data_IF_840987845547
#
_entry.id   IF_840987845547
#
_cell.length_a   1.000
_cell.length_b   1.000
_cell.length_c   1.000
_cell.angle_alpha   90.00
_cell.angle_beta   90.00
_cell.angle_gamma   90.00
#
_symmetry.space_group_name_H-M   'P 1'
#
loop_
_entity.id
_entity.type
_entity.pdbx_description
1 polymer ?
#
# COMPACT_ATOMS: atom_id res chain seq x y z
N UNK A 1 7.40 4.66 -9.26
CA UNK A 1 8.91 5.06 -8.82
C UNK A 1 9.02 5.33 -7.41
N UNK A 2 10.39 5.45 -6.70
CA UNK A 2 10.79 5.11 -5.66
C UNK A 2 11.96 6.43 -5.42
N UNK A 3 11.98 7.07 -4.50
CA UNK A 3 13.01 7.82 -4.11
C UNK A 3 13.92 7.74 -3.24
N UNK A 4 15.46 8.00 -3.34
CA UNK A 4 16.50 7.76 -2.46
C UNK A 4 16.70 9.14 -2.16
N UNK A 5 17.21 9.10 -0.14
CA UNK A 5 16.86 10.09 0.35
C UNK A 5 18.25 10.18 1.17
N UNK A 6 19.00 9.37 0.96
CA UNK A 6 20.22 9.31 1.06
C UNK A 6 21.09 10.92 1.45
N UNK A 7 21.92 10.75 2.69
CA UNK A 7 22.82 12.45 2.45
C UNK A 7 23.63 12.39 1.73
N UNK A 8 24.89 11.37 1.53
CA UNK A 8 25.75 10.78 0.78
C UNK A 8 25.34 9.98 -0.25
N UNK A 9 25.38 10.26 -1.20
CA UNK A 9 24.56 9.81 -2.86
C UNK A 9 25.66 9.94 -3.69
N UNK A 10 26.11 9.12 -5.03
CA UNK A 10 26.91 9.85 -5.72
C UNK A 10 25.98 10.61 -6.74
N UNK A 11 26.96 11.52 -7.12
CA UNK A 11 26.44 12.53 -7.90
C UNK A 11 26.26 12.43 -9.33
N UNK A 12 25.11 13.09 -9.56
CA UNK A 12 24.62 12.44 -11.08
C UNK A 12 24.36 11.17 -11.20
N UNK A 13 24.22 10.73 -10.07
CA UNK A 13 23.01 9.26 -9.79
C UNK A 13 21.62 9.76 -9.67
N UNK A 14 20.58 9.69 -10.17
CA UNK A 14 19.20 9.76 -10.15
C UNK A 14 18.90 9.54 -8.73
N UNK A 15 17.82 10.51 -8.26
CA UNK A 15 17.34 10.31 -6.66
C UNK A 15 16.10 9.90 -7.08
N UNK A 16 15.22 9.80 -8.13
CA UNK A 16 13.94 8.91 -8.53
C UNK A 16 14.11 7.77 -9.56
N UNK A 17 14.23 6.70 -9.41
CA UNK A 17 14.26 5.22 -9.94
C UNK A 17 13.62 4.09 -9.73
N UNK A 18 13.65 3.20 -10.44
CA UNK A 18 12.75 1.77 -9.57
C UNK A 18 14.24 1.33 -8.60
N UNK A 19 13.24 0.87 -7.22
CA UNK A 19 13.60 0.64 -5.48
C UNK A 19 14.88 -0.07 -6.36
N UNK A 20 15.40 -1.57 -7.12
CA UNK A 20 16.02 -1.94 -7.27
C UNK A 20 17.30 -1.22 -8.06
N UNK A 21 17.35 -0.33 -8.87
CA UNK A 21 18.14 0.86 -9.50
C UNK A 21 18.92 1.67 -8.38
N UNK A 22 17.91 2.10 -7.47
CA UNK A 22 18.34 3.18 -5.96
C UNK A 22 19.29 2.16 -5.60
N UNK A 23 19.01 1.16 -5.19
CA UNK A 23 19.73 -0.17 -3.99
C UNK A 23 21.24 -0.49 -5.25
N UNK A 24 21.02 -0.52 -6.29
CA UNK A 24 22.74 -1.24 -7.64
C UNK A 24 23.21 0.66 -6.92
N UNK A 25 22.66 1.73 -7.27
CA UNK A 25 23.56 3.22 -7.39
C UNK A 25 24.10 3.33 -6.01
N UNK A 26 23.50 2.44 -4.30
CA UNK A 26 23.80 2.74 -3.11
C UNK A 26 23.42 3.35 -2.35
N UNK A 27 21.94 3.35 -2.67
CA UNK A 27 21.25 4.21 -1.81
C UNK A 27 20.81 2.89 -1.03
N UNK A 28 20.96 3.27 -0.04
CA UNK A 28 20.73 2.51 1.57
C UNK A 28 19.02 1.99 1.76
N UNK A 29 18.34 1.06 1.96
CA UNK A 29 17.09 0.52 1.86
C UNK A 29 16.31 1.65 2.96
N UNK A 30 16.91 1.78 4.41
CA UNK A 30 16.20 2.29 5.20
C UNK A 30 16.12 3.80 4.41
N UNK A 31 17.04 4.35 3.37
CA UNK A 31 16.62 5.90 3.10
C UNK A 31 16.03 5.79 1.80
N UNK A 32 15.13 4.84 1.18
CA UNK A 32 14.57 4.71 0.32
C UNK A 32 13.03 4.55 0.87
N UNK A 33 12.30 5.90 0.12
CA UNK A 33 10.72 6.14 -0.21
C UNK A 33 10.49 5.40 -1.43
N UNK A 34 9.43 4.37 -0.76
CA UNK A 34 8.49 3.44 -1.74
C UNK A 34 7.44 3.43 -1.36
N UNK A 35 6.63 4.25 -1.16
CA UNK A 35 5.17 3.84 -0.52
C UNK A 35 4.77 2.92 -1.42
N UNK A 36 3.76 1.99 -1.16
CA UNK A 36 3.25 0.85 -1.64
C UNK A 36 1.48 1.31 -1.35
N UNK A 37 0.67 1.47 -2.68
CA UNK A 37 -0.82 1.14 -2.69
C UNK A 37 -1.10 0.04 -1.76
N UNK A 38 -1.36 -0.33 -0.85
CA UNK A 38 -2.16 -1.61 0.06
C UNK A 38 -3.58 -1.28 -0.10
N UNK A 39 -4.51 -2.27 0.64
CA UNK A 39 -5.68 -2.69 0.80
C UNK A 39 -6.14 -3.30 1.80
N UNK A 40 -6.53 -2.46 3.29
CA UNK A 40 -6.78 -3.40 3.70
C UNK A 40 -8.32 -3.30 4.59
N UNK A 41 -9.06 -4.83 4.76
CA UNK A 41 -10.22 -4.83 4.74
C UNK A 41 -10.69 -4.31 6.56
N UNK A 42 -11.69 -3.47 6.93
CA UNK A 42 -11.87 -2.98 8.15
C UNK A 42 -12.90 -4.07 9.13
N UNK A 43 -14.13 -3.88 7.95
CA UNK A 43 -15.14 -4.81 8.06
C UNK A 43 -15.41 -5.89 6.93
N UNK A 44 -16.01 -7.33 7.33
CA UNK A 44 -16.12 -7.96 6.39
C UNK A 44 -17.25 -9.30 6.70
N UNK A 45 -17.89 -8.31 7.39
CA UNK A 45 -19.65 -9.32 7.88
C UNK A 45 -19.98 -10.23 6.16
N UNK A 46 -20.01 -11.45 6.80
CA UNK A 46 -20.62 -12.41 5.57
C UNK A 46 -22.18 -11.74 5.02
N UNK A 47 -22.36 -12.46 3.71
CA UNK A 47 -23.72 -11.77 3.45
C UNK A 47 -24.76 -12.89 3.87
N UNK A 48 -26.01 -12.60 4.27
CA UNK A 48 -26.78 -12.97 4.67
C UNK A 48 -27.49 -13.87 3.80
N UNK A 49 -28.04 -14.90 4.86
CA UNK A 49 -29.22 -16.03 3.76
C UNK A 49 -30.31 -15.34 3.95
N UNK A 50 -31.48 -16.41 2.50
CA UNK A 50 -32.62 -15.58 2.45
C UNK A 50 -33.47 -16.20 3.87
N UNK A 51 -34.55 -15.04 4.02
CA UNK A 51 -35.51 -14.93 4.82
C UNK A 51 -34.43 -14.14 6.13
N UNK A 52 -33.75 -14.05 6.13
CA UNK A 52 -32.87 -12.71 7.13
C UNK A 52 -33.77 -11.26 7.12
N UNK A 53 -34.10 -11.10 8.63
CA UNK A 53 -34.93 -10.33 9.46
C UNK A 53 -34.91 -9.13 8.53
N UNK A 54 -35.61 -8.26 7.97
CA UNK A 54 -35.85 -6.74 6.97
C UNK A 54 -35.19 -5.68 8.40
N UNK A 55 -34.26 -5.11 7.72
CA UNK A 55 -32.98 -4.19 8.51
C UNK A 55 -31.56 -5.08 8.87
N UNK A 56 -31.32 -6.30 8.88
CA UNK A 56 -30.71 -6.69 9.69
C UNK A 56 -29.94 -7.46 8.40
N UNK A 57 -30.35 -7.79 7.55
CA UNK A 57 -29.75 -8.07 6.23
C UNK A 57 -28.21 -7.71 5.55
N UNK A 58 -27.37 -8.17 5.53
CA UNK A 58 -25.92 -7.85 5.33
C UNK A 58 -26.15 -7.94 3.75
N UNK A 59 -26.25 -6.99 2.95
CA UNK A 59 -26.25 -7.25 1.76
C UNK A 59 -24.80 -6.96 0.91
N UNK A 60 -23.54 -6.51 1.28
CA UNK A 60 -22.59 -6.04 0.40
C UNK A 60 -21.62 -6.65 1.42
N UNK A 61 -20.56 -6.93 1.00
CA UNK A 61 -19.13 -7.35 1.60
C UNK A 61 -17.93 -7.15 0.51
N UNK A 62 -16.76 -6.78 1.00
CA UNK A 62 -16.57 -6.38 2.74
C UNK A 62 -17.55 -4.96 3.09
N UNK A 63 -17.85 -4.89 4.10
CA UNK A 63 -18.47 -3.37 4.90
C UNK A 63 -17.57 -2.17 4.58
N UNK A 64 -16.15 -2.55 4.38
CA UNK A 64 -14.90 -1.17 5.05
C UNK A 64 -14.35 -1.63 4.54
N UNK A 65 -13.37 -0.49 4.00
CA UNK A 65 -11.99 -0.77 3.10
C UNK A 65 -11.38 0.25 4.17
N UNK A 66 -10.10 0.12 3.46
CA UNK A 66 -8.42 1.38 4.33
C UNK A 66 -8.41 1.35 2.84
N UNK A 67 -7.77 2.22 2.18
CA UNK A 67 -7.50 2.64 1.19
C UNK A 67 -6.11 4.14 1.67
N UNK A 68 -4.96 3.65 1.92
CA UNK A 68 -3.97 4.55 2.46
C UNK A 68 -3.54 5.21 1.29
#
# INVERSE_FOLDING_TARGET
CAWCSEKVYPRGAPRCAQMDNLIEQGCSKENIVNPITESEVLEDEPLSDAGAAAGSAIQLKPQKLKLP
#
